data_IF_385614771938
#
_entry.id   IF_385614771938
#
_cell.length_a   1.000
_cell.length_b   1.000
_cell.length_c   1.000
_cell.angle_alpha   90.00
_cell.angle_beta   90.00
_cell.angle_gamma   90.00
#
_symmetry.space_group_name_H-M   'P 1'
#
loop_
_entity.id
_entity.type
_entity.pdbx_description
1 polymer ?
#
# COMPACT_ATOMS: atom_id res chain seq x y z
N UNK A 1 -4.05 -9.04 -5.62
CA UNK A 1 -2.85 -7.96 -5.90
C UNK A 1 -2.12 -8.36 -5.04
N UNK A 2 -2.12 -7.55 -3.98
CA UNK A 2 -1.09 -7.81 -2.72
C UNK A 2 -0.70 -9.40 -2.32
N UNK A 3 -1.96 -10.18 -2.23
CA UNK A 3 -1.40 -11.51 -1.82
C UNK A 3 -0.59 -12.09 -2.95
N UNK A 4 -0.86 -11.70 -4.02
CA UNK A 4 -0.31 -12.63 -5.24
C UNK A 4 1.37 -11.54 -5.43
N UNK A 5 1.48 -10.45 -5.06
CA UNK A 5 3.18 -9.85 -5.04
C UNK A 5 3.12 -10.19 -3.99
N UNK A 6 2.66 -11.08 -2.80
CA UNK A 6 3.76 -11.31 -1.64
C UNK A 6 3.59 -12.85 -1.71
N UNK A 7 3.23 -13.60 -2.88
CA UNK A 7 3.66 -15.06 -3.24
C UNK A 7 4.56 -14.90 -4.00
N UNK A 8 6.13 -15.08 -3.43
CA UNK A 8 6.74 -15.04 -4.23
C UNK A 8 6.93 -16.55 -5.01
N UNK A 9 6.78 -17.94 -4.56
CA UNK A 9 6.64 -18.52 -4.52
C UNK A 9 5.51 -19.39 -5.96
N UNK A 10 4.67 -18.62 -5.99
CA UNK A 10 3.45 -18.51 -6.71
C UNK A 10 2.51 -20.00 -6.38
N UNK A 11 2.48 -20.03 -5.36
CA UNK A 11 1.63 -21.51 -4.65
C UNK A 11 0.58 -21.07 -4.56
N UNK A 12 0.06 -19.58 -4.58
CA UNK A 12 -1.67 -19.46 -3.79
C UNK A 12 -1.01 -19.39 -2.65
N UNK A 13 0.13 -19.54 -1.65
CA UNK A 13 0.36 -18.84 -0.01
C UNK A 13 1.10 -18.02 0.35
N UNK A 14 1.26 -17.63 1.38
CA UNK A 14 2.61 -16.86 1.52
C UNK A 14 2.95 -17.41 3.34
N UNK A 15 4.08 -17.29 3.68
CA UNK A 15 5.00 -17.34 4.65
C UNK A 15 4.45 -16.23 5.75
N UNK A 16 4.72 -16.79 6.71
CA UNK A 16 4.58 -15.82 7.77
C UNK A 16 4.68 -14.51 7.82
N UNK A 17 6.30 -14.36 7.30
CA UNK A 17 6.93 -13.37 7.41
C UNK A 17 6.55 -12.26 5.92
N UNK A 18 6.42 -12.89 4.96
CA UNK A 18 5.86 -12.40 4.08
C UNK A 18 4.32 -12.00 4.08
N UNK A 19 3.31 -12.39 4.89
CA UNK A 19 2.05 -12.01 5.39
C UNK A 19 2.38 -10.79 6.41
N UNK A 20 3.17 -10.90 7.46
CA UNK A 20 3.77 -9.36 8.23
C UNK A 20 3.52 -8.51 7.43
N UNK A 21 5.10 -8.39 6.49
CA UNK A 21 5.52 -7.78 5.67
C UNK A 21 4.28 -6.85 4.64
N UNK A 22 3.32 -7.93 4.09
CA UNK A 22 1.91 -7.25 3.42
C UNK A 22 1.39 -6.71 4.68
N UNK A 23 1.33 -6.69 5.55
CA UNK A 23 0.25 -5.89 6.32
C UNK A 23 0.51 -4.78 6.51
N UNK A 24 2.13 -4.92 7.24
CA UNK A 24 2.69 -3.59 7.54
C UNK A 24 2.73 -2.63 6.65
N UNK A 25 3.13 -2.97 5.21
CA UNK A 25 2.68 -2.48 4.03
C UNK A 25 1.11 -2.12 3.73
N UNK A 26 0.56 -2.38 3.86
CA UNK A 26 -0.96 -2.20 3.60
C UNK A 26 -1.44 -0.84 4.32
N UNK A 27 -1.11 -1.57 5.54
CA UNK A 27 -1.43 -0.09 6.69
C UNK A 27 -0.52 0.94 6.28
N UNK A 28 0.89 1.18 6.38
CA UNK A 28 1.23 2.24 6.01
C UNK A 28 0.65 2.95 4.43
N UNK A 29 0.27 2.63 3.45
CA UNK A 29 -0.13 2.67 2.28
C UNK A 29 -1.74 3.38 2.69
N UNK A 30 -2.40 2.80 3.19
CA UNK A 30 -4.17 3.49 3.79
C UNK A 30 -3.72 4.05 4.61
N UNK A 31 -2.98 4.69 5.64
CA UNK A 31 -2.26 5.87 6.21
C UNK A 31 -1.63 6.91 5.18
N UNK A 32 -1.23 6.82 4.65
CA UNK A 32 -0.35 7.99 3.77
C UNK A 32 -2.16 8.17 2.75
N UNK A 33 -2.80 6.95 2.02
CA UNK A 33 -4.28 7.51 1.51
C UNK A 33 -4.98 8.22 1.92
N UNK A 34 -5.00 7.51 3.45
CA UNK A 34 -6.28 8.69 4.27
C UNK A 34 -5.76 10.09 4.41
N UNK A 35 -4.59 10.41 4.55
CA UNK A 35 -4.13 11.64 4.42
C UNK A 35 -4.62 12.72 3.48
N UNK A 36 -4.78 12.15 2.41
CA UNK A 36 -5.10 12.24 0.87
C UNK A 36 -6.85 12.44 0.92
N UNK A 37 -7.50 11.88 1.50
CA UNK A 37 -8.70 10.85 1.34
C UNK A 37 -9.75 12.12 2.67
N UNK A 38 -9.64 13.10 2.41
CA UNK A 38 -10.28 14.48 3.61
C UNK A 38 -11.58 14.30 3.82
N UNK A 39 -12.31 13.35 2.43
CA UNK A 39 -13.91 13.20 2.73
C UNK A 39 -14.59 11.60 3.20
N UNK A 40 -13.33 10.80 2.91
CA UNK A 40 -13.23 9.34 3.51
C UNK A 40 -14.53 9.43 2.57
N UNK A 41 -14.35 9.24 1.20
CA UNK A 41 -15.32 8.75 0.13
C UNK A 41 -14.70 7.34 -0.56
N UNK A 42 -13.32 7.74 -0.20
CA UNK A 42 -12.19 6.42 -0.94
C UNK A 42 -11.68 6.59 -2.07
N UNK A 43 -11.99 7.84 -2.43
CA UNK A 43 -11.20 8.90 -3.92
C UNK A 43 -10.83 9.77 -3.28
N UNK A 44 -9.44 10.12 -4.36
CA UNK A 44 -8.81 10.84 -3.93
C UNK A 44 -8.21 11.90 -5.34
N UNK A 45 -8.14 12.81 -5.59
CA UNK A 45 -7.78 13.85 -6.80
C UNK A 45 -6.46 14.03 -6.26
N UNK A 46 -5.08 13.93 -6.83
CA UNK A 46 -3.93 14.58 -6.25
C UNK A 46 -3.25 14.89 -7.20
N UNK A 47 -2.56 16.01 -7.57
CA UNK A 47 -1.73 16.86 -8.45
C UNK A 47 -0.44 15.37 -8.51
N UNK A 48 0.27 15.74 -10.00
CA UNK A 48 1.30 14.73 -10.31
C UNK A 48 2.71 15.01 -8.69
N UNK A 49 2.66 15.85 -8.94
CA UNK A 49 4.32 16.42 -7.61
C UNK A 49 3.53 15.69 -6.37
N UNK A 50 2.22 15.63 -5.72
CA UNK A 50 1.97 15.42 -4.73
C UNK A 50 1.80 13.80 -4.57
N UNK A 51 1.09 13.39 -5.96
CA UNK A 51 1.68 11.61 -6.34
C UNK A 51 2.85 11.57 -6.30
N UNK A 52 3.67 11.84 -6.83
CA UNK A 52 5.62 11.63 -6.64
C UNK A 52 6.09 11.72 -4.72
N UNK A 53 5.69 12.81 -4.14
CA UNK A 53 5.79 13.03 -3.21
C UNK A 53 5.32 11.63 -2.03
N UNK A 54 3.43 11.52 -2.24
CA UNK A 54 3.61 10.20 -1.53
C UNK A 54 4.14 9.10 -2.23
N UNK A 55 4.55 9.00 -3.00
CA UNK A 55 4.87 7.49 -4.04
C UNK A 55 6.48 7.41 -2.99
N UNK A 56 7.42 8.21 -3.22
CA UNK A 56 8.12 8.81 -2.56
C UNK A 56 8.85 8.35 -0.95
N UNK A 57 7.56 8.83 -0.17
CA UNK A 57 7.59 8.62 0.80
C UNK A 57 7.41 7.12 1.59
N UNK A 58 6.48 6.47 0.72
CA UNK A 58 6.38 5.34 1.19
C UNK A 58 7.46 3.83 1.85
N UNK A 59 7.81 3.74 2.87
CA UNK A 59 9.11 2.62 2.75
C UNK A 59 9.04 1.40 1.55
N UNK A 60 10.10 1.19 1.65
CA UNK A 60 10.89 0.10 0.34
C UNK A 60 10.62 -1.19 1.17
#
# INVERSE_FOLDING_TARGET
MLLVKFDRDGKGSINFDDFIQCCVTLQTLTAAFRHYDTDQDGWITIGYEDFLKLVFSLPK
#
